data_IF_551542964014
#
_entry.id   IF_551542964014
#
_cell.length_a   1.000
_cell.length_b   1.000
_cell.length_c   1.000
_cell.angle_alpha   90.00
_cell.angle_beta   90.00
_cell.angle_gamma   90.00
#
_symmetry.space_group_name_H-M   'P 1'
#
loop_
_entity.id
_entity.type
_entity.pdbx_description
1 polymer ?
#
# COMPACT_ATOMS: atom_id res chain seq x y z
N UNK A 1 -4.66 27.76 -39.39
CA UNK A 1 -5.18 27.51 -38.51
C UNK A 1 -4.35 26.76 -37.31
N UNK A 2 -3.59 27.54 -36.27
CA UNK A 2 -2.91 26.69 -35.19
C UNK A 2 -3.86 25.60 -34.38
N UNK A 3 -2.70 24.69 -34.31
CA UNK A 3 -3.46 23.42 -33.19
C UNK A 3 -3.27 23.75 -32.18
N UNK A 4 -4.40 24.15 -31.29
CA UNK A 4 -3.85 24.71 -29.52
C UNK A 4 -3.67 22.89 -29.12
N UNK A 5 -2.03 22.45 -28.37
CA UNK A 5 -1.94 21.46 -27.99
C UNK A 5 -2.47 21.14 -26.19
N UNK A 6 -3.36 20.70 -25.74
CA UNK A 6 -4.05 20.91 -24.85
C UNK A 6 -2.89 19.86 -23.65
N UNK A 7 -2.14 21.16 -23.39
CA UNK A 7 -1.72 20.95 -21.42
C UNK A 7 -2.47 20.15 -20.87
N UNK A 8 -1.45 18.98 -20.47
CA UNK A 8 -2.44 18.09 -18.86
C UNK A 8 -3.17 18.93 -17.91
N UNK A 9 -3.61 18.24 -17.58
CA UNK A 9 -4.65 19.25 -16.62
C UNK A 9 -3.99 18.71 -15.37
N UNK A 10 -4.02 20.07 -14.57
CA UNK A 10 -3.20 20.53 -13.26
C UNK A 10 -3.40 19.43 -12.47
N UNK A 11 -2.59 19.13 -11.58
CA UNK A 11 -2.28 18.57 -10.50
C UNK A 11 -3.22 19.56 -8.98
N UNK A 12 -4.42 18.83 -9.38
CA UNK A 12 -5.24 19.53 -8.15
C UNK A 12 -4.71 18.32 -7.01
N UNK A 13 -3.99 18.78 -5.91
CA UNK A 13 -4.43 19.49 -4.68
C UNK A 13 -5.66 19.04 -4.19
N UNK A 14 -5.32 18.56 -3.01
CA UNK A 14 -5.85 18.38 -1.67
C UNK A 14 -6.85 17.40 -0.89
N UNK A 15 -6.27 15.86 -0.82
CA UNK A 15 -6.16 15.66 0.95
C UNK A 15 -5.17 15.87 1.79
N UNK A 16 -5.48 16.96 1.86
CA UNK A 16 -4.50 17.77 3.06
C UNK A 16 -4.99 16.96 4.18
N UNK A 17 -5.21 16.28 4.70
CA UNK A 17 -5.39 15.60 6.17
C UNK A 17 -4.86 13.84 5.79
N UNK A 18 -3.81 13.79 5.54
CA UNK A 18 -2.84 12.86 6.77
C UNK A 18 -1.59 12.98 6.37
N UNK A 19 -0.97 14.02 6.74
CA UNK A 19 0.50 14.60 6.79
C UNK A 19 1.02 14.47 8.11
N UNK A 20 0.24 14.14 9.26
CA UNK A 20 0.73 14.58 10.45
C UNK A 20 0.82 12.95 11.52
N UNK A 21 0.63 11.85 10.72
CA UNK A 21 1.15 10.53 11.71
C UNK A 21 2.21 10.07 11.38
N UNK A 22 2.98 10.67 10.28
CA UNK A 22 4.71 10.02 10.55
C UNK A 22 5.39 10.24 10.99
N UNK A 23 5.40 10.79 12.35
CA UNK A 23 6.41 10.07 12.86
C UNK A 23 6.76 9.13 13.08
N UNK A 24 7.83 8.96 12.01
CA UNK A 24 8.05 7.39 12.30
C UNK A 24 9.04 7.11 13.51
N UNK A 25 8.53 6.06 14.27
CA UNK A 25 9.35 5.18 14.95
C UNK A 25 10.20 4.33 14.76
N UNK A 26 10.98 5.43 14.03
CA UNK A 26 12.22 4.11 13.43
C UNK A 26 12.78 3.25 14.87
N UNK A 27 12.35 2.13 14.59
CA UNK A 27 12.93 1.02 15.27
C UNK A 27 14.37 1.34 15.36
N UNK A 28 14.90 2.20 16.65
CA UNK A 28 16.54 2.05 16.68
C UNK A 28 17.27 0.74 17.41
N UNK A 29 16.60 -0.18 17.38
CA UNK A 29 16.85 -1.19 18.08
C UNK A 29 18.07 -1.77 16.57
N UNK A 30 18.91 -2.59 17.16
CA UNK A 30 19.80 -3.45 16.33
C UNK A 30 19.60 -4.93 16.41
N UNK A 31 19.76 -5.59 15.15
CA UNK A 31 19.25 -6.71 14.98
C UNK A 31 19.63 -7.94 16.16
N UNK A 32 20.66 -7.46 16.49
CA UNK A 32 21.36 -8.15 18.21
C UNK A 32 20.10 -8.06 18.99
N UNK A 33 19.68 -7.08 18.86
CA UNK A 33 19.05 -7.11 20.34
C UNK A 33 17.49 -7.38 20.07
N UNK A 34 17.10 -7.36 18.53
CA UNK A 34 15.73 -7.86 18.58
C UNK A 34 15.92 -9.77 18.42
N UNK A 35 16.99 -10.07 18.29
CA UNK A 35 17.13 -11.75 18.36
C UNK A 35 17.08 -12.14 19.97
N UNK A 36 17.63 -11.19 20.69
CA UNK A 36 17.95 -11.50 22.06
C UNK A 36 16.89 -11.52 22.79
N UNK A 37 15.86 -10.19 22.27
CA UNK A 37 14.39 -9.75 23.15
C UNK A 37 13.54 -10.94 22.82
N UNK A 38 13.50 -11.60 21.21
CA UNK A 38 12.59 -12.69 20.86
C UNK A 38 13.25 -14.39 21.52
N UNK A 39 14.75 -14.31 21.91
CA UNK A 39 15.41 -15.53 22.47
C UNK A 39 15.10 -15.37 23.90
N UNK A 40 14.80 -14.06 24.82
CA UNK A 40 14.33 -13.84 26.28
C UNK A 40 12.67 -14.13 26.15
N UNK A 41 11.94 -13.48 25.73
CA UNK A 41 10.74 -13.17 25.83
C UNK A 41 9.92 -14.17 24.88
N UNK A 42 10.11 -15.15 24.22
CA UNK A 42 9.64 -16.23 23.55
C UNK A 42 8.58 -14.82 22.18
N UNK A 43 7.71 -15.44 22.12
CA UNK A 43 6.61 -14.90 20.93
C UNK A 43 5.46 -13.76 21.58
N UNK A 44 6.20 -13.41 22.60
CA UNK A 44 5.26 -11.71 23.40
C UNK A 44 5.47 -10.80 22.16
N UNK A 45 6.77 -10.24 22.24
CA UNK A 45 7.30 -9.26 21.41
C UNK A 45 6.40 -9.33 20.11
N UNK A 46 6.47 -10.11 19.46
CA UNK A 46 5.78 -10.42 18.16
C UNK A 46 4.38 -10.11 18.00
N UNK A 47 3.91 -10.89 19.06
CA UNK A 47 2.30 -10.39 19.06
C UNK A 47 2.15 -9.07 19.82
N UNK A 48 2.21 -8.60 20.40
CA UNK A 48 2.51 -6.98 20.76
C UNK A 48 2.44 -5.99 19.66
N UNK A 49 3.82 -6.22 18.40
CA UNK A 49 4.24 -5.57 17.13
C UNK A 49 3.22 -6.05 16.27
N UNK A 50 2.44 -6.79 16.57
CA UNK A 50 1.11 -7.27 15.30
C UNK A 50 -0.41 -6.76 16.11
N UNK A 51 -0.27 -6.98 16.98
CA UNK A 51 -1.56 -6.37 17.67
C UNK A 51 -1.76 -4.47 17.51
N UNK A 52 -0.42 -4.25 17.51
CA UNK A 52 0.05 -2.40 17.33
C UNK A 52 -0.46 -2.28 15.59
N UNK A 53 0.02 -3.12 14.72
CA UNK A 53 -0.42 -3.24 13.59
C UNK A 53 -1.94 -3.17 13.19
N UNK A 54 -2.75 -3.66 14.04
CA UNK A 54 -4.03 -4.10 13.79
C UNK A 54 -4.70 -3.28 14.53
N UNK A 55 -4.42 -2.52 15.71
CA UNK A 55 -4.94 -1.72 16.16
C UNK A 55 -5.51 -0.39 15.67
N UNK A 56 -4.90 -0.02 14.54
CA UNK A 56 -5.07 1.49 13.51
C UNK A 56 -4.93 0.50 12.23
N UNK A 57 -6.15 -0.17 11.50
CA UNK A 57 -6.12 -0.70 10.14
C UNK A 57 -5.51 0.25 9.10
N UNK A 58 -5.28 -0.40 7.65
CA UNK A 58 -5.27 1.17 7.43
C UNK A 58 -6.81 1.00 6.01
N UNK A 59 -6.89 1.97 5.21
CA UNK A 59 -8.26 2.24 4.72
C UNK A 59 -8.58 0.97 3.55
N UNK A 60 -9.51 0.71 3.23
CA UNK A 60 -10.12 -0.47 2.28
C UNK A 60 -10.78 0.17 1.34
N UNK A 61 -11.24 1.48 1.66
CA UNK A 61 -12.43 1.79 0.52
C UNK A 61 -12.96 1.87 -0.90
N UNK A 62 -11.59 1.70 -1.75
CA UNK A 62 -11.70 1.54 -3.00
C UNK A 62 -11.62 -0.10 -3.19
N UNK A 63 -11.52 -0.97 -2.62
CA UNK A 63 -11.55 -2.56 -2.09
C UNK A 63 -12.92 -2.76 -2.13
N UNK A 64 -13.72 -2.40 -1.14
CA UNK A 64 -15.04 -2.43 -0.85
C UNK A 64 -15.88 -2.18 -1.96
N UNK A 65 -15.65 -0.83 -2.84
CA UNK A 65 -16.31 -0.14 -3.69
C UNK A 65 -16.86 -1.06 -4.70
N UNK A 66 -18.57 -0.80 -4.69
CA UNK A 66 -19.86 -2.00 -5.02
C UNK A 66 -19.09 -2.17 -6.76
N UNK A 67 -18.25 -1.17 -7.30
CA UNK A 67 -17.88 -1.23 -8.98
C UNK A 67 -17.05 -2.02 -8.85
N UNK A 68 -15.83 -2.26 -8.02
CA UNK A 68 -14.61 -2.77 -7.97
C UNK A 68 -14.60 -4.02 -7.55
N UNK A 69 -15.76 -4.40 -6.52
CA UNK A 69 -15.69 -5.97 -5.89
C UNK A 69 -15.48 -7.42 -6.97
N UNK A 70 -16.18 -6.90 -8.34
CA UNK A 70 -16.00 -8.10 -9.72
C UNK A 70 -14.34 -8.05 -10.09
N UNK A 71 -13.47 -6.83 -10.04
CA UNK A 71 -12.03 -7.10 -10.10
C UNK A 71 -11.37 -7.52 -9.01
N UNK A 72 -11.91 -7.87 -7.93
CA UNK A 72 -11.40 -8.65 -7.29
C UNK A 72 -11.15 -10.52 -7.20
N UNK A 73 -9.70 -11.03 -7.24
CA UNK A 73 -10.13 -12.01 -7.22
C UNK A 73 -10.32 -12.42 -6.09
N UNK A 74 -9.46 -12.38 -5.07
CA UNK A 74 -10.36 -12.78 -3.67
C UNK A 74 -10.47 -11.86 -2.81
N UNK A 75 -11.66 -11.88 -2.24
CA UNK A 75 -12.50 -10.89 -0.90
C UNK A 75 -11.61 -10.84 -0.04
N UNK A 76 -10.97 -12.08 0.53
CA UNK A 76 -10.61 -12.25 1.47
C UNK A 76 -9.17 -11.42 1.66
N UNK A 77 -8.65 -11.12 0.48
CA UNK A 77 -7.27 -10.53 0.58
C UNK A 77 -7.31 -9.09 -0.18
N UNK A 78 -7.01 -8.04 1.01
CA UNK A 78 -7.09 -6.76 0.97
C UNK A 78 -6.63 -6.16 0.35
N UNK A 79 -6.97 -4.79 -0.10
CA UNK A 79 -5.82 -3.71 -0.66
C UNK A 79 -6.23 -2.45 -0.53
N UNK A 80 -5.19 -2.16 0.32
CA UNK A 80 -5.17 -0.81 1.04
C UNK A 80 -4.67 0.69 -0.22
N UNK A 81 -5.83 1.39 0.67
CA UNK A 81 -5.80 2.66 -0.47
C UNK A 81 -4.61 3.39 -0.67
N UNK A 82 -3.76 3.66 0.60
CA UNK A 82 -2.37 3.93 0.27
C UNK A 82 -1.41 3.46 -0.53
N UNK A 83 -1.63 2.17 -0.60
CA UNK A 83 -0.47 1.71 -1.86
C UNK A 83 -1.18 1.08 -2.93
N UNK A 84 -2.31 1.83 -2.86
CA UNK A 84 -2.96 0.79 -4.01
C UNK A 84 -2.33 1.51 -5.62
N UNK A 85 -2.50 0.68 -6.70
CA UNK A 85 -1.67 1.08 -8.00
C UNK A 85 -3.08 1.87 -8.46
N UNK A 86 -3.19 3.02 -9.16
CA UNK A 86 -4.03 3.92 -9.70
C UNK A 86 -3.78 4.05 -11.23
N UNK A 87 -4.62 3.14 -12.35
CA UNK A 87 -4.19 3.43 -13.76
C UNK A 87 -5.65 4.53 -13.84
N UNK A 88 -4.91 5.38 -15.01
CA UNK A 88 -6.27 5.53 -15.59
C UNK A 88 -6.51 5.53 -17.25
N UNK A 89 -7.66 4.60 -16.99
CA UNK A 89 -7.88 3.38 -18.46
C UNK A 89 -8.71 4.62 -19.54
N UNK A 90 -8.64 4.25 -20.54
CA UNK A 90 -9.39 5.14 -21.78
C UNK A 90 -11.36 5.29 -20.92
N UNK A 91 -11.65 4.54 -20.25
CA UNK A 91 -12.63 4.50 -19.80
C UNK A 91 -13.06 4.51 -18.48
N UNK A 92 -11.81 5.72 -17.77
CA UNK A 92 -11.89 6.55 -16.60
C UNK A 92 -11.97 5.42 -15.24
N UNK A 93 -11.50 3.76 -15.72
CA UNK A 93 -11.13 3.48 -14.10
C UNK A 93 -9.83 3.05 -13.62
N UNK A 94 -9.72 3.65 -12.28
CA UNK A 94 -8.80 3.87 -11.27
C UNK A 94 -8.50 2.67 -10.45
N UNK A 95 -8.88 1.85 -10.90
CA UNK A 95 -8.64 0.61 -9.61
C UNK A 95 -8.28 -0.67 -11.04
N UNK A 96 -7.41 -1.15 -10.52
CA UNK A 96 -6.49 -2.42 -10.43
C UNK A 96 -6.32 -3.47 -8.93
N UNK A 97 -6.25 -4.42 -8.84
CA UNK A 97 -6.26 -5.18 -7.28
C UNK A 97 -4.61 -5.14 -7.21
N UNK A 98 -3.82 -4.87 -6.98
CA UNK A 98 -2.29 -4.42 -7.24
C UNK A 98 -1.67 -2.84 -6.13
N UNK A 99 -0.80 -3.40 -5.95
CA UNK A 99 -0.12 -2.20 -4.66
C UNK A 99 1.44 -1.88 -5.23
N UNK A 100 2.13 -0.88 -4.73
CA UNK A 100 3.28 -0.63 -4.91
C UNK A 100 3.62 -1.48 -3.13
N UNK A 101 4.90 -1.40 -3.66
CA UNK A 101 5.70 -2.01 -2.43
C UNK A 101 7.32 -1.70 -2.30
N UNK A 102 7.17 -1.16 -1.35
CA UNK A 102 9.20 -0.37 -1.15
C UNK A 102 9.81 -1.36 -0.83
N UNK A 103 11.02 -0.80 -1.53
CA UNK A 103 12.23 -2.15 -1.22
C UNK A 103 13.52 -1.13 0.07
N UNK A 104 14.65 -1.74 0.19
CA UNK A 104 15.15 -1.13 1.34
C UNK A 104 15.52 0.33 0.94
N UNK A 105 15.93 0.40 -0.19
CA UNK A 105 16.77 1.37 -0.52
C UNK A 105 15.96 2.21 -1.23
N UNK A 106 14.82 1.99 -2.03
CA UNK A 106 13.62 2.92 -2.81
C UNK A 106 12.46 2.29 -2.57
N UNK A 107 11.60 3.71 -2.68
CA UNK A 107 10.31 3.64 -2.43
C UNK A 107 9.61 3.03 -3.89
N UNK A 108 8.67 3.12 -3.63
CA UNK A 108 7.62 2.40 -4.91
C UNK A 108 8.04 1.68 -6.25
N UNK A 109 9.24 0.72 -5.99
CA UNK A 109 9.40 0.11 -7.28
C UNK A 109 8.85 -1.14 -7.38
N UNK A 110 8.57 -2.05 -6.04
CA UNK A 110 8.31 -2.87 -6.47
C UNK A 110 6.41 -2.89 -7.06
N UNK A 111 5.83 -3.82 -7.54
CA UNK A 111 4.78 -4.04 -7.50
C UNK A 111 4.10 -5.21 -7.24
N UNK A 112 3.26 -5.40 -6.40
CA UNK A 112 2.47 -6.69 -5.66
C UNK A 112 1.32 -6.30 -6.99
N UNK A 113 1.00 -7.66 -7.54
CA UNK A 113 -0.48 -7.54 -8.09
C UNK A 113 -1.13 -9.49 -7.94
N UNK A 114 -2.34 -9.44 -7.95
CA UNK A 114 -2.95 -10.95 -7.97
C UNK A 114 -2.90 -11.43 -9.18
N UNK A 115 -2.64 -12.26 -9.83
CA UNK A 115 -3.16 -12.92 -11.25
C UNK A 115 -2.75 -14.40 -11.11
N UNK A 116 -3.67 -15.19 -11.76
CA UNK A 116 -3.41 -16.64 -11.78
C UNK A 116 -2.51 -17.18 -10.75
N UNK A 117 -3.08 -17.42 -9.09
CA UNK A 117 -2.48 -18.03 -8.60
C UNK A 117 -1.08 -17.79 -7.78
N UNK A 118 -0.34 -16.69 -8.69
CA UNK A 118 0.90 -16.52 -8.21
C UNK A 118 1.20 -14.81 -7.91
N UNK A 119 1.84 -14.76 -6.57
CA UNK A 119 2.08 -13.31 -6.21
C UNK A 119 3.24 -12.64 -7.05
N UNK A 120 3.32 -11.99 -8.56
CA UNK A 120 4.30 -11.94 -9.23
C UNK A 120 4.85 -10.37 -8.59
N UNK A 121 6.30 -10.31 -7.96
CA UNK A 121 6.82 -9.22 -8.43
C UNK A 121 7.51 -8.75 -9.18
N UNK A 122 7.24 -8.06 -10.02
CA UNK A 122 8.01 -7.13 -11.09
C UNK A 122 9.46 -6.47 -10.82
N UNK A 123 10.49 -6.54 -11.44
CA UNK A 123 11.65 -5.80 -11.29
C UNK A 123 12.08 -5.06 -12.53
#
# INVERSE_FOLDING_TARGET
>A
MSKEVDDPPPVGEDDEQSEEDEKKDVITATPQEIIDEINSKGEKPVQEWHETIIRNPPKIDAFLNLTNVSKNRFPNVLLYDKSRVRIRDKHGNDYYHASYVDSYDKAGKLLLFIRDMVLIILF
#
